data_IF_635381740966
#
_entry.id   IF_635381740966
#
_cell.length_a   1.000
_cell.length_b   1.000
_cell.length_c   1.000
_cell.angle_alpha   90.00
_cell.angle_beta   90.00
_cell.angle_gamma   90.00
#
_symmetry.space_group_name_H-M   'P 1'
#
loop_
_entity.id
_entity.type
_entity.pdbx_description
1 polymer ?
#
# COMPACT_ATOMS: atom_id res chain seq x y z
N UNK A 1 18.56 -2.46 -13.28
CA UNK A 1 17.94 -2.45 -11.90
C UNK A 1 16.98 -3.62 -12.20
N UNK A 2 16.45 -4.11 -11.10
CA UNK A 2 16.15 -5.47 -10.75
C UNK A 2 14.91 -4.71 -10.86
N UNK A 3 13.77 -5.69 -11.78
CA UNK A 3 12.24 -5.71 -11.64
C UNK A 3 11.42 -6.49 -11.52
N UNK A 4 9.99 -6.29 -10.76
CA UNK A 4 9.13 -7.39 -10.63
C UNK A 4 7.94 -6.96 -11.90
N UNK A 5 8.08 -7.67 -12.73
CA UNK A 5 7.15 -7.46 -13.57
C UNK A 5 7.61 -5.95 -14.58
N UNK A 6 6.97 -4.97 -14.44
CA UNK A 6 7.18 -3.71 -14.88
C UNK A 6 7.53 -2.55 -14.52
N UNK A 7 7.45 -3.40 -12.32
CA UNK A 7 7.79 -2.13 -11.64
C UNK A 7 9.44 -2.05 -11.38
N UNK A 8 9.84 -1.14 -11.13
CA UNK A 8 10.94 -0.83 -11.30
C UNK A 8 11.48 -1.20 -9.58
N UNK A 9 12.47 -1.78 -9.29
CA UNK A 9 12.74 -2.01 -7.64
C UNK A 9 13.84 -0.82 -7.47
N UNK A 10 13.76 -0.72 -6.48
CA UNK A 10 14.75 0.65 -5.47
C UNK A 10 15.94 -0.21 -5.51
N UNK A 11 17.26 0.71 -5.31
CA UNK A 11 18.50 -0.11 -5.68
C UNK A 11 19.12 -0.80 -3.74
N UNK A 12 18.00 -0.20 -3.12
CA UNK A 12 18.32 -0.73 -1.51
C UNK A 12 17.41 -2.13 -1.49
N UNK A 13 16.80 -2.43 -2.64
CA UNK A 13 16.37 -3.42 -2.93
C UNK A 13 17.20 -4.51 -2.77
N UNK A 14 18.66 -4.68 -3.37
CA UNK A 14 19.58 -5.53 -3.50
C UNK A 14 20.62 -5.52 -2.73
N UNK A 15 19.85 -4.86 -1.31
CA UNK A 15 21.41 -4.35 0.37
C UNK A 15 21.00 -5.71 1.03
N UNK A 16 21.72 -6.85 1.29
CA UNK A 16 20.88 -7.99 2.13
C UNK A 16 20.41 -7.82 3.37
N UNK A 17 21.14 -6.55 4.09
CA UNK A 17 20.33 -5.93 5.09
C UNK A 17 19.04 -5.64 5.87
N UNK A 18 18.90 -5.21 4.58
CA UNK A 18 17.61 -4.71 3.93
C UNK A 18 16.52 -5.83 4.54
N UNK A 19 17.12 -6.94 4.44
CA UNK A 19 16.22 -8.20 4.83
C UNK A 19 16.02 -8.62 5.91
N UNK A 20 16.95 -7.90 6.70
CA UNK A 20 16.97 -8.51 8.50
C UNK A 20 16.71 -7.40 9.18
N UNK A 21 15.65 -7.82 10.06
CA UNK A 21 15.07 -6.31 10.89
C UNK A 21 16.33 -5.75 11.78
N UNK A 22 16.47 -4.85 12.00
CA UNK A 22 17.54 -3.84 12.69
C UNK A 22 17.25 -3.88 13.43
N UNK A 23 18.69 -4.75 14.23
CA UNK A 23 18.70 -4.57 15.85
C UNK A 23 18.35 -2.88 16.56
N UNK A 24 19.33 -1.68 15.38
CA UNK A 24 19.68 -0.15 16.22
C UNK A 24 18.53 0.49 16.07
N UNK A 25 17.59 1.10 16.82
CA UNK A 25 16.72 1.76 16.74
C UNK A 25 16.59 2.79 15.17
N UNK A 26 17.03 3.52 15.35
CA UNK A 26 17.46 5.05 14.42
C UNK A 26 17.69 3.99 13.20
N UNK A 27 18.20 2.63 12.82
CA UNK A 27 18.22 2.20 11.70
C UNK A 27 17.03 1.20 11.43
N UNK A 28 16.68 1.16 12.62
CA UNK A 28 15.49 -0.09 12.10
C UNK A 28 13.99 1.12 11.96
N UNK A 29 14.27 2.58 12.11
CA UNK A 29 13.14 3.44 12.07
C UNK A 29 13.46 4.04 10.75
N UNK A 30 14.48 3.68 10.22
CA UNK A 30 14.80 4.33 8.60
C UNK A 30 14.56 3.07 7.45
N UNK A 31 14.39 1.80 7.98
CA UNK A 31 14.41 0.35 7.23
C UNK A 31 12.85 0.26 7.51
N UNK A 32 11.89 0.35 8.63
CA UNK A 32 10.60 0.56 8.36
C UNK A 32 9.50 1.33 7.29
N UNK A 33 10.50 2.92 7.48
CA UNK A 33 10.00 3.88 6.16
C UNK A 33 9.96 3.35 5.04
N UNK A 34 10.89 2.78 4.67
CA UNK A 34 11.67 2.42 3.28
C UNK A 34 10.36 1.32 2.67
N UNK A 35 10.27 0.06 3.80
CA UNK A 35 9.46 -0.64 3.66
C UNK A 35 8.20 -0.51 3.24
N UNK A 36 7.89 0.82 4.50
CA UNK A 36 6.24 1.34 3.81
C UNK A 36 6.19 1.77 2.88
N UNK A 37 6.71 2.56 2.33
CA UNK A 37 6.59 3.49 1.14
C UNK A 37 7.02 2.21 -0.40
N UNK A 38 7.64 1.44 0.10
CA UNK A 38 8.07 0.16 -0.83
C UNK A 38 6.84 -0.37 -1.58
N UNK A 39 5.93 -0.93 0.05
CA UNK A 39 4.84 -2.34 -0.03
C UNK A 39 3.86 -1.33 -0.77
N UNK A 40 3.57 0.14 -0.11
CA UNK A 40 2.55 0.76 -0.90
C UNK A 40 2.53 1.10 -2.36
N UNK A 41 3.95 1.37 -2.68
CA UNK A 41 4.01 1.88 -4.38
C UNK A 41 3.81 0.80 -4.84
N UNK A 42 4.47 0.04 -4.84
CA UNK A 42 4.23 -1.56 -5.39
C UNK A 42 2.79 -1.89 -5.40
N UNK A 43 2.24 -1.97 -4.30
CA UNK A 43 0.21 -2.44 -4.36
C UNK A 43 0.08 -1.69 -4.84
N UNK A 44 -0.15 -0.01 -5.16
CA UNK A 44 -0.70 0.52 -6.21
C UNK A 44 -0.58 0.07 -7.47
N UNK A 45 0.68 -0.03 -7.94
CA UNK A 45 1.28 -0.19 -8.99
C UNK A 45 0.69 -1.21 -9.70
N UNK A 46 0.74 -2.25 -8.85
CA UNK A 46 0.10 -3.70 -9.39
C UNK A 46 -1.21 -4.43 -8.92
N UNK A 47 -2.06 -2.83 -8.52
CA UNK A 47 -3.16 -3.14 -8.03
C UNK A 47 -3.90 -4.17 -6.79
N UNK A 48 -2.62 -4.28 -6.60
CA UNK A 48 -2.66 -5.32 -5.12
C UNK A 48 -3.68 -4.33 -3.69
N UNK A 49 -4.56 -4.88 -3.56
CA UNK A 49 -5.27 -4.28 -2.07
C UNK A 49 -5.15 -5.63 -1.03
N UNK A 50 -4.44 -6.37 -1.03
CA UNK A 50 -4.22 -7.68 -0.10
C UNK A 50 -3.32 -8.47 0.29
N UNK A 51 -2.50 -8.38 1.21
CA UNK A 51 -1.32 -9.23 1.29
C UNK A 51 -1.88 -10.50 2.34
N UNK A 52 -1.28 -11.41 2.24
CA UNK A 52 -1.73 -12.22 3.31
C UNK A 52 -0.34 -13.25 4.26
N UNK A 53 -0.13 -12.62 5.36
CA UNK A 53 0.79 -13.00 6.06
C UNK A 53 1.86 -14.03 6.38
N UNK A 54 1.59 -15.40 6.18
CA UNK A 54 1.98 -16.42 5.94
C UNK A 54 1.93 -16.96 4.80
N UNK A 55 1.82 -15.87 3.28
CA UNK A 55 1.95 -16.97 2.30
C UNK A 55 2.66 -15.72 1.73
N UNK A 56 3.36 -16.61 0.21
CA UNK A 56 4.83 -15.61 -0.51
C UNK A 56 4.23 -14.39 -1.11
N UNK A 57 4.87 -13.62 -1.04
CA UNK A 57 4.76 -12.15 -1.79
C UNK A 57 5.61 -11.77 -2.14
N UNK A 58 5.77 -11.14 -3.40
CA UNK A 58 6.85 -10.57 -3.95
C UNK A 58 8.12 -9.98 -3.62
N UNK A 59 7.41 -8.86 -3.01
CA UNK A 59 8.41 -8.08 -2.29
C UNK A 59 9.30 -8.56 -0.98
N UNK A 60 8.57 -9.63 -0.51
CA UNK A 60 9.20 -10.12 0.83
C UNK A 60 10.69 -11.68 0.84
N UNK A 61 10.33 -11.62 -0.92
CA UNK A 61 11.72 -12.56 -0.98
C UNK A 61 12.12 -11.62 -2.63
N UNK A 62 13.83 -11.95 -1.93
CA UNK A 62 14.65 -11.69 -3.62
C UNK A 62 15.43 -12.86 -3.58
N UNK A 63 15.21 -13.42 -4.70
CA UNK A 63 16.19 -14.79 -5.09
C UNK A 63 17.29 -13.91 -5.95
N UNK A 64 17.82 -12.79 -5.97
CA UNK A 64 19.09 -12.24 -6.82
C UNK A 64 19.96 -12.01 -5.53
N UNK A 65 19.75 -11.78 -4.56
CA UNK A 65 20.45 -12.19 -3.35
C UNK A 65 20.85 -12.78 -2.30
N UNK A 66 19.36 -13.80 -2.51
CA UNK A 66 19.53 -15.10 -1.33
C UNK A 66 18.56 -14.73 -0.30
N UNK A 67 17.66 -13.61 -0.14
CA UNK A 67 17.06 -13.09 1.15
C UNK A 67 15.71 -12.99 0.78
N UNK A 68 15.28 -13.69 2.30
CA UNK A 68 13.34 -13.38 2.57
C UNK A 68 13.43 -12.93 4.26
N UNK A 69 12.05 -12.12 4.25
CA UNK A 69 11.76 -11.73 5.14
C UNK A 69 11.37 -12.61 6.20
N UNK A 70 11.88 -12.72 7.40
CA UNK A 70 11.00 -13.77 8.65
C UNK A 70 9.73 -13.25 8.85
N UNK A 71 8.88 -14.23 9.48
CA UNK A 71 7.61 -14.04 9.69
C UNK A 71 7.95 -12.78 10.89
N UNK A 72 8.04 -12.48 11.80
CA UNK A 72 8.91 -11.26 12.58
C UNK A 72 8.50 -9.91 11.97
N UNK A 73 9.47 -9.93 10.49
CA UNK A 73 9.47 -9.17 9.95
C UNK A 73 8.38 -8.37 8.94
N UNK A 74 8.03 -9.52 8.75
CA UNK A 74 6.62 -9.07 7.53
C UNK A 74 5.71 -8.44 8.59
N UNK A 75 5.55 -8.87 9.86
CA UNK A 75 4.21 -8.90 10.37
C UNK A 75 5.00 -7.48 11.29
N UNK A 76 6.27 -7.68 11.71
CA UNK A 76 6.58 -5.68 12.24
C UNK A 76 6.34 -4.70 10.90
N UNK A 77 6.34 -4.88 9.95
CA UNK A 77 6.50 -4.06 8.26
C UNK A 77 4.43 -3.77 8.19
N UNK A 78 4.19 -4.85 8.50
CA UNK A 78 2.56 -4.47 7.97
C UNK A 78 2.07 -3.72 9.01
N UNK A 79 2.57 -3.99 10.51
CA UNK A 79 1.64 -3.49 11.60
C UNK A 79 2.18 -2.16 11.42
N UNK A 80 3.21 -1.84 10.88
CA UNK A 80 3.66 0.05 11.20
C UNK A 80 2.82 0.81 10.06
N UNK A 81 2.41 -0.09 9.30
CA UNK A 81 1.61 0.66 7.96
C UNK A 81 -0.07 0.62 8.51
N UNK A 82 -0.60 -0.18 9.27
CA UNK A 82 -1.64 -0.18 10.24
C UNK A 82 -1.85 0.68 11.31
N UNK A 83 -0.04 1.34 12.43
CA UNK A 83 0.04 2.31 13.15
C UNK A 83 -0.36 3.69 11.98
N UNK A 84 -0.17 3.70 10.98
CA UNK A 84 -0.52 5.29 10.20
C UNK A 84 -1.70 5.25 9.44
N UNK A 85 -2.40 3.84 9.71
CA UNK A 85 -4.36 3.59 9.09
C UNK A 85 -3.80 3.45 7.27
N UNK A 86 -2.71 2.94 7.36
CA UNK A 86 -2.32 2.82 5.60
C UNK A 86 -2.76 1.66 5.00
N UNK A 87 -2.92 0.10 6.03
CA UNK A 87 -3.69 -0.66 6.21
C UNK A 87 -4.80 -1.11 7.33
N UNK A 88 -5.72 -2.16 7.20
CA UNK A 88 -6.17 -2.92 8.35
C UNK A 88 -5.93 -4.57 8.49
N UNK A 89 -6.21 -5.00 9.26
CA UNK A 89 -6.46 -6.27 9.65
C UNK A 89 -7.72 -6.99 9.17
N UNK A 90 -8.06 -7.78 8.68
CA UNK A 90 -9.09 -8.35 7.85
C UNK A 90 -9.45 -9.16 9.13
N UNK A 91 -8.80 -9.60 9.73
CA UNK A 91 -9.57 -10.67 10.71
C UNK A 91 -8.67 -10.76 11.82
N UNK A 92 -9.02 -11.42 13.16
CA UNK A 92 -8.68 -11.52 14.25
C UNK A 92 -7.45 -12.25 14.78
N UNK A 93 -6.83 -13.11 13.64
CA UNK A 93 -5.96 -13.74 13.88
C UNK A 93 -4.38 -12.65 13.08
N UNK A 94 -4.71 -11.79 12.82
CA UNK A 94 -4.01 -10.86 11.94
C UNK A 94 -2.94 -11.38 10.54
N UNK A 95 -3.91 -12.39 9.80
CA UNK A 95 -3.25 -13.53 8.27
C UNK A 95 -3.41 -12.56 7.54
N UNK A 96 -4.32 -11.50 7.57
CA UNK A 96 -4.40 -11.00 6.20
C UNK A 96 -4.91 -9.35 6.45
N UNK A 97 -3.64 -8.48 5.19
CA UNK A 97 -3.76 -7.20 5.67
C UNK A 97 -4.84 -6.70 4.39
N UNK A 98 -5.30 -5.81 4.14
CA UNK A 98 -6.08 -4.76 3.48
C UNK A 98 -5.20 -3.70 3.28
N UNK A 99 -4.21 -3.35 1.96
CA UNK A 99 -3.73 -2.22 2.18
C UNK A 99 -4.37 -0.78 1.59
N UNK A 100 -4.56 0.16 2.02
CA UNK A 100 -4.62 1.44 1.72
C UNK A 100 -3.49 2.06 1.42
N UNK A 101 -3.89 2.42 -0.42
CA UNK A 101 -3.16 3.14 -1.19
C UNK A 101 -3.66 4.59 -0.77
N UNK A 102 -4.05 5.22 -0.12
CA UNK A 102 -4.87 6.46 0.51
C UNK A 102 -5.25 5.86 2.32
N UNK A 103 -5.18 6.64 3.10
CA UNK A 103 -6.35 6.63 3.86
C UNK A 103 -7.60 6.61 4.03
N UNK A 104 -8.49 6.16 4.88
CA UNK A 104 -9.59 6.24 4.57
C UNK A 104 -10.04 8.07 4.48
N UNK A 105 -9.28 8.65 5.50
CA UNK A 105 -9.79 10.04 5.15
C UNK A 105 -9.36 10.77 4.21
N UNK A 106 -8.15 10.20 3.68
CA UNK A 106 -7.70 11.07 2.56
C UNK A 106 -9.18 10.88 1.70
N UNK A 107 -9.45 9.54 1.42
CA UNK A 107 -10.31 9.17 0.64
C UNK A 107 -11.84 9.93 0.65
N UNK A 108 -11.79 10.07 1.96
CA UNK A 108 -13.33 10.90 2.71
C UNK A 108 -13.54 12.40 1.64
N UNK A 109 -12.14 12.49 2.06
CA UNK A 109 -12.03 13.75 1.48
C UNK A 109 -11.78 14.29 -0.30
N UNK A 110 -11.40 13.34 -0.21
CA UNK A 110 -11.10 13.23 -2.22
C UNK A 110 -12.72 13.65 -2.91
N UNK A 111 -13.91 12.08 -1.89
CA UNK A 111 -15.14 12.30 -2.66
C UNK A 111 -15.77 13.95 -2.19
N UNK A 112 -15.41 14.35 -0.69
CA UNK A 112 -16.09 15.33 -0.57
C UNK A 112 -16.27 16.67 -0.95
N UNK A 113 -14.79 16.56 -2.00
CA UNK A 113 -14.51 18.13 -2.64
C UNK A 113 -14.69 17.45 -4.44
N UNK A 114 -14.78 16.32 -4.85
CA UNK A 114 -15.24 15.94 -5.99
C UNK A 114 -16.72 16.31 -6.09
N UNK A 115 -17.27 15.88 -4.67
CA UNK A 115 -19.00 16.07 -4.94
C UNK A 115 -19.22 17.83 -5.22
N UNK A 116 -18.39 18.29 -4.38
CA UNK A 116 -18.51 20.06 -4.18
C UNK A 116 -18.38 20.53 -4.97
N UNK A 117 -16.89 20.05 -6.07
CA UNK A 117 -16.90 20.65 -6.98
C UNK A 117 -17.95 20.63 -8.05
N UNK A 118 -18.17 19.90 -8.52
CA UNK A 118 -19.40 19.55 -9.19
C UNK A 118 -20.89 19.80 -8.83
N UNK A 119 -20.86 20.25 -7.77
CA UNK A 119 -22.58 20.74 -7.23
C UNK A 119 -22.96 19.98 -6.73
N UNK A 120 -22.76 18.97 -6.39
CA UNK A 120 -23.83 17.41 -5.87
C UNK A 120 -23.66 17.04 -4.93
N UNK A 121 -23.88 17.91 -3.95
CA UNK A 121 -23.88 17.96 -2.67
C UNK A 121 -25.66 17.22 -1.72
N UNK A 122 -26.77 18.07 -2.77
CA UNK A 122 -27.77 17.66 -2.24
C UNK A 122 -28.28 16.38 -3.71
N UNK A 123 -27.18 15.81 -3.82
CA UNK A 123 -28.21 14.85 -5.20
C UNK A 123 -27.43 13.32 -4.76
N UNK A 124 -28.35 12.13 -5.44
CA UNK A 124 -28.11 10.79 -4.55
C UNK A 124 -27.15 10.38 -6.28
N UNK A 125 -26.04 9.92 -5.46
CA UNK A 125 -25.36 9.33 -6.47
C UNK A 125 -24.80 8.04 -6.28
N UNK A 126 -24.65 6.88 -6.75
CA UNK A 126 -24.19 6.01 -6.87
C UNK A 126 -22.43 5.64 -6.95
N UNK A 127 -22.16 4.76 -6.08
CA UNK A 127 -20.70 4.04 -6.63
C UNK A 127 -20.12 4.15 -8.09
N UNK A 128 -20.68 3.54 -8.74
CA UNK A 128 -20.81 3.11 -10.35
C UNK A 128 -20.60 4.73 -10.88
N UNK A 129 -21.46 5.78 -10.53
CA UNK A 129 -21.25 6.72 -11.40
C UNK A 129 -20.23 7.73 -10.96
N UNK A 130 -19.71 7.20 -9.70
CA UNK A 130 -18.41 8.28 -8.95
C UNK A 130 -17.14 7.42 -10.30
N UNK A 131 -17.26 5.90 -9.77
CA UNK A 131 -16.48 5.17 -10.44
C UNK A 131 -16.03 5.81 -11.85
N UNK A 132 -16.87 6.10 -12.49
CA UNK A 132 -16.98 5.68 -14.44
C UNK A 132 -17.74 7.10 -14.77
N UNK A 133 -18.27 7.60 -13.75
CA UNK A 133 -19.19 8.39 -14.53
C UNK A 133 -18.28 10.28 -15.53
N UNK A 134 -18.64 10.94 -16.04
CA UNK A 134 -18.23 11.49 -17.08
C UNK A 134 -17.35 13.11 -16.27
N UNK A 135 -18.25 13.04 -15.14
CA UNK A 135 -17.86 13.82 -13.97
C UNK A 135 -16.12 13.82 -13.04
N UNK A 136 -16.37 12.25 -12.85
CA UNK A 136 -15.08 11.63 -12.56
C UNK A 136 -13.69 11.76 -13.18
N UNK A 137 -13.95 11.97 -14.44
CA UNK A 137 -12.49 12.09 -15.28
C UNK A 137 -11.45 13.08 -15.00
N UNK A 138 -10.12 12.58 -14.66
CA UNK A 138 -9.59 13.36 -14.45
C UNK A 138 -9.65 14.18 -13.17
N UNK A 139 -10.09 13.62 -12.27
CA UNK A 139 -10.17 14.00 -10.45
C UNK A 139 -9.15 12.48 -10.15
N UNK A 140 -8.64 12.80 -8.97
CA UNK A 140 -8.49 11.79 -7.99
C UNK A 140 -8.96 10.67 -7.80
N UNK A 141 -10.43 10.82 -8.15
CA UNK A 141 -10.84 9.38 -7.94
C UNK A 141 -10.45 7.99 -9.15
N UNK A 142 -10.95 9.03 -9.93
CA UNK A 142 -10.46 8.44 -11.50
C UNK A 142 -8.86 7.88 -11.46
N UNK A 143 -8.09 8.28 -11.34
CA UNK A 143 -6.91 8.10 -11.43
C UNK A 143 -6.46 7.20 -10.32
N UNK A 144 -7.13 7.12 -8.89
CA UNK A 144 -7.23 5.85 -8.25
C UNK A 144 -7.75 4.43 -8.53
N UNK A 145 -8.18 4.74 -9.62
CA UNK A 145 -9.61 3.12 -9.74
C UNK A 145 -10.32 2.64 -8.84
N UNK A 146 -11.03 3.95 -8.25
CA UNK A 146 -12.45 3.11 -7.68
C UNK A 146 -12.83 2.45 -8.16
#
# INVERSE_FOLDING_TARGET
MQKLGEFKLPHFFNYPPYFTLQPVRDTREKQVQLWKELILDYCRTQKIFTIILDEEFPLFTNPVIDRSLSHEAREAFLSALISEGRAEWMDKGHKKCLVLWLRIQDWADCILRFVKDNGLEDSVMTIEEIRTGIESRGTGIYIWNL
#
